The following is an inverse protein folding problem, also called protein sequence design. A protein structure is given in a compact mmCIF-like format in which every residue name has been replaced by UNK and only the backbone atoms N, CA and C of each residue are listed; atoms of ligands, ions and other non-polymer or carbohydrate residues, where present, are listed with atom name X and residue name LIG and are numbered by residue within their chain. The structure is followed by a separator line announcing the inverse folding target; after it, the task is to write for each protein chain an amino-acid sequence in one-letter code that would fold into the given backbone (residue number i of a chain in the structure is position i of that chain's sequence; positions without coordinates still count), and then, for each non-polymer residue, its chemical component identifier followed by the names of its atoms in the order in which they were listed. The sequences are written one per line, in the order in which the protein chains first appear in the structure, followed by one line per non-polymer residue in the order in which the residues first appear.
data_IF_850222274910
#
_entry.id   IF_850222274910
#
_cell.length_a   1.000
_cell.length_b   1.000
_cell.length_c   1.000
_cell.angle_alpha   90.00
_cell.angle_beta   90.00
_cell.angle_gamma   90.00
#
_symmetry.space_group_name_H-M   'P 1'
#
loop_
_entity.id
_entity.type
_entity.pdbx_description
1 polymer ?
#
# COMPACT_ATOMS: atom_id res chain seq x y z
N UNK A 1 -3.61 -5.77 -11.10
CA UNK A 1 -3.36 -5.27 -10.14
C UNK A 1 -1.39 -5.39 -9.40
N UNK A 2 -1.08 -5.33 -8.84
CA UNK A 2 0.45 -4.40 -8.56
C UNK A 2 0.52 -5.49 -6.70
N UNK A 3 1.61 -6.05 -6.86
CA UNK A 3 2.12 -6.46 -5.79
C UNK A 3 3.41 -5.50 -4.95
N UNK A 4 3.00 -5.25 -3.94
CA UNK A 4 4.13 -4.23 -3.33
C UNK A 4 4.85 -4.79 -2.27
N UNK A 5 6.21 -4.51 -2.12
CA UNK A 5 6.78 -5.15 -0.88
C UNK A 5 6.70 -3.96 -0.29
N UNK A 6 6.26 -4.05 1.36
CA UNK A 6 6.45 -3.11 2.29
C UNK A 6 7.26 -3.37 3.16
N UNK A 7 8.01 -2.36 4.23
CA UNK A 7 8.65 -2.19 4.82
C UNK A 7 8.22 -1.14 5.69
N UNK A 8 8.19 -2.05 6.92
CA UNK A 8 7.74 -1.56 8.31
C UNK A 8 8.32 -1.53 9.34
N UNK A 9 9.52 -1.29 9.22
CA UNK A 9 10.15 -1.12 10.08
C UNK A 9 10.86 -2.63 10.93
N UNK A 10 10.19 -3.09 11.59
CA UNK A 10 10.62 -4.53 12.30
C UNK A 10 10.39 -5.59 11.67
N UNK A 11 9.61 -5.51 10.19
CA UNK A 11 9.30 -6.95 9.59
C UNK A 11 8.82 -5.88 7.92
N UNK A 12 9.23 -7.03 7.09
CA UNK A 12 8.61 -6.55 5.72
C UNK A 12 6.95 -7.49 5.28
N UNK A 13 6.56 -6.76 4.64
CA UNK A 13 5.06 -7.42 4.39
C UNK A 13 4.96 -7.66 2.97
N UNK A 14 4.04 -8.34 2.36
CA UNK A 14 3.36 -8.38 0.68
C UNK A 14 1.95 -7.67 0.53
N UNK A 15 1.45 -6.62 -0.16
CA UNK A 15 0.12 -6.89 -0.47
C UNK A 15 0.20 -6.61 -1.77
N UNK A 16 -1.00 -6.92 -2.48
CA UNK A 16 -1.78 -6.49 -3.49
C UNK A 16 -2.83 -5.36 -3.50
N UNK A 17 -2.62 -4.91 -4.34
CA UNK A 17 -3.44 -4.12 -4.52
C UNK A 17 -4.21 -3.49 -6.05
N UNK A 18 -5.31 -3.20 -6.27
CA UNK A 18 -5.90 -2.91 -7.95
C UNK A 18 -5.62 -1.36 -7.99
N UNK A 19 -4.32 -1.21 -8.43
CA UNK A 19 -3.80 0.71 -8.35
C UNK A 19 -3.56 0.68 -9.82
N UNK A 20 -3.56 -0.72 -10.42
CA UNK A 20 -2.40 -0.77 -11.48
C UNK A 20 -2.61 0.12 -13.12
N UNK A 21 -4.01 0.71 -13.54
CA UNK A 21 -4.05 1.53 -14.08
C UNK A 21 -3.55 2.71 -13.80
N UNK A 22 -3.92 3.11 -12.77
CA UNK A 22 -3.09 4.31 -12.49
C UNK A 22 -1.80 4.74 -11.98
N UNK A 23 -1.20 3.59 -10.94
CA UNK A 23 0.27 3.98 -10.47
C UNK A 23 1.25 2.97 -11.75
N UNK A 24 2.13 3.41 -12.12
CA UNK A 24 2.96 2.04 -12.10
C UNK A 24 4.27 1.86 -11.33
N UNK A 25 4.17 0.31 -11.07
CA UNK A 25 5.53 -0.11 -10.53
C UNK A 25 6.58 0.73 -10.10
N UNK A 26 7.54 1.14 -11.19
CA UNK A 26 8.18 1.99 -10.69
C UNK A 26 8.57 3.38 -10.25
N UNK A 27 7.08 4.32 -10.28
CA UNK A 27 6.88 4.70 -9.60
C UNK A 27 6.40 5.07 -7.80
N UNK A 28 6.01 3.57 -7.20
CA UNK A 28 5.84 3.28 -6.12
C UNK A 28 7.58 3.29 -5.16
N UNK A 29 8.20 2.75 -5.63
CA UNK A 29 9.67 2.50 -5.44
C UNK A 29 10.03 3.45 -4.29
N UNK A 30 10.48 3.51 -3.27
CA UNK A 30 10.48 4.44 -2.48
C UNK A 30 9.43 5.33 -1.27
N UNK A 31 8.78 4.99 -2.10
CA UNK A 31 7.09 5.97 -1.75
C UNK A 31 6.60 5.63 -0.27
N UNK A 32 6.61 6.32 0.38
CA UNK A 32 5.69 6.12 1.53
C UNK A 32 4.29 6.20 1.55
N UNK A 33 3.35 5.33 2.45
CA UNK A 33 2.12 5.27 1.85
C UNK A 33 1.41 4.40 3.44
N UNK A 34 0.20 5.50 3.11
CA UNK A 34 -0.69 4.93 4.66
C UNK A 34 -1.14 3.21 4.45
N UNK A 35 -1.26 2.41 5.53
CA UNK A 35 -1.68 1.25 4.97
C UNK A 35 -2.26 0.63 6.39
N UNK A 36 -3.26 -0.41 6.09
CA UNK A 36 -3.81 -1.23 7.55
C UNK A 36 -3.15 -2.82 7.37
N UNK A 37 -2.35 -2.80 7.95
CA UNK A 37 -1.50 -3.75 8.52
C UNK A 37 -1.75 -4.85 10.13
N UNK A 38 -2.75 -4.64 10.57
CA UNK A 38 -3.57 -5.13 11.30
C UNK A 38 -5.01 -6.04 10.50
N UNK A 39 -4.62 -6.34 10.05
CA UNK A 39 -5.34 -7.06 8.63
C UNK A 39 -5.34 -9.20 8.80
N UNK A 40 -6.36 -10.06 8.46
CA UNK A 40 -5.83 -11.07 8.43
C UNK A 40 -5.58 -10.73 7.41
N UNK A 41 -4.30 -12.24 6.88
CA UNK A 41 -4.00 -12.52 5.12
C UNK A 41 -5.27 -12.66 4.37
N UNK A 42 -4.97 -12.86 3.23
CA UNK A 42 -5.90 -13.31 2.27
C UNK A 42 -5.02 -13.01 0.85
N UNK A 43 -6.12 -14.22 0.00
CA UNK A 43 -5.48 -14.36 -0.96
C UNK A 43 -6.31 -13.43 -2.21
N UNK A 44 -5.46 -12.95 -3.26
CA UNK A 44 -5.77 -12.49 -4.14
C UNK A 44 -4.84 -12.73 -5.46
N UNK A 45 -5.82 -13.22 -6.18
CA UNK A 45 -5.35 -13.65 -7.42
C UNK A 45 -3.89 -15.03 -7.46
N UNK A 46 -4.18 -15.53 -6.81
CA UNK A 46 -3.00 -17.09 -6.30
C UNK A 46 -1.94 -16.23 -5.35
N UNK A 47 -2.01 -14.61 -5.15
CA UNK A 47 -0.91 -14.35 -3.77
C UNK A 47 -1.16 -13.77 -2.81
N UNK A 48 -0.74 -13.97 -1.78
CA UNK A 48 -1.05 -13.61 -0.17
C UNK A 48 -1.27 -12.06 -0.55
N UNK A 49 -1.62 -11.46 0.97
CA UNK A 49 -1.45 -9.87 0.58
C UNK A 49 -1.99 -9.75 2.28
N UNK A 50 -1.03 -9.70 2.71
CA UNK A 50 -0.77 -8.99 4.08
C UNK A 50 -1.18 -7.93 4.84
N UNK A 51 -2.25 -6.90 4.13
CA UNK A 51 -2.52 -5.79 5.14
C UNK A 51 -3.26 -4.94 3.34
N UNK A 52 -3.67 -3.94 3.86
CA UNK A 52 -4.21 -2.82 2.49
C UNK A 52 -3.54 -1.73 2.50
N UNK A 53 -3.03 -0.98 1.44
CA UNK A 53 -2.93 0.33 1.42
C UNK A 53 -4.41 1.40 1.56
N UNK A 54 -4.30 2.80 1.50
CA UNK A 54 -5.21 3.30 2.19
C UNK A 54 -5.51 4.38 0.94
N UNK A 55 -6.43 4.61 0.34
CA UNK A 55 -6.37 5.30 -0.81
C UNK A 55 -7.55 6.21 -1.05
N UNK A 56 -7.55 7.66 -1.50
CA UNK A 56 -8.70 8.17 -2.16
C UNK A 56 -9.30 8.25 -3.66
N UNK A 57 -10.60 7.90 -3.09
CA UNK A 57 -11.66 7.47 -4.46
C UNK A 57 -11.65 8.75 -4.97
N UNK A 58 -11.50 9.57 -6.35
CA UNK A 58 -12.21 10.45 -6.96
C UNK A 58 -13.60 10.14 -7.65
N UNK A 59 -14.41 10.93 -8.17
CA UNK A 59 -15.31 10.81 -8.67
C UNK A 59 -15.22 10.28 -9.78
N UNK A 60 -14.30 10.15 -10.58
CA UNK A 60 -14.07 9.13 -11.68
C UNK A 60 -13.57 7.85 -10.84
N UNK A 61 -13.62 7.21 -10.19
CA UNK A 61 -13.64 6.26 -9.47
C UNK A 61 -11.63 5.88 -9.23
N UNK A 62 -10.97 7.07 -10.02
CA UNK A 62 -9.57 6.74 -9.78
C UNK A 62 -8.68 6.33 -8.18
N UNK A 63 -8.02 5.75 -7.79
CA UNK A 63 -7.28 5.77 -6.62
C UNK A 63 -6.26 6.74 -6.82
N UNK A 64 -6.49 7.46 -5.45
CA UNK A 64 -5.10 8.48 -4.95
C UNK A 64 -4.69 8.20 -3.68
N UNK A 65 -3.43 7.16 -3.71
CA UNK A 65 -2.21 7.34 -2.58
C UNK A 65 -2.80 8.07 -1.53
N UNK A 66 -2.60 8.03 -0.39
CA UNK A 66 -2.71 8.46 0.99
C UNK A 66 -1.16 8.43 1.14
N UNK A 67 -0.46 9.75 1.53
CA UNK A 67 1.26 9.54 1.39
C UNK A 67 1.49 10.51 3.05
N UNK A 68 2.49 10.20 3.80
CA UNK A 68 2.79 11.42 5.12
C UNK A 68 3.39 12.46 4.24
N UNK A 69 2.95 13.64 4.93
CA UNK A 69 3.13 14.72 3.75
C UNK A 69 4.75 15.11 4.55
N UNK A 70 5.42 14.51 5.54
CA UNK A 70 6.48 14.64 5.56
C UNK A 70 7.29 13.31 5.55
N UNK A 71 8.52 12.78 5.44
CA UNK A 71 8.92 11.66 5.81
C UNK A 71 9.05 10.89 7.20
N UNK A 72 8.79 10.00 7.51
CA UNK A 72 8.74 9.36 8.29
C UNK A 72 9.20 7.74 8.65
N UNK A 73 10.09 7.36 9.59
CA UNK A 73 10.25 6.03 9.42
C UNK A 73 9.19 5.27 9.34
N UNK A 74 9.62 4.19 8.40
CA UNK A 74 9.00 2.84 8.17
C UNK A 74 8.52 2.46 9.23
N UNK A 75 6.93 1.81 9.35
CA UNK A 75 6.67 1.60 10.29
C UNK A 75 5.91 2.37 11.54
N UNK A 76 6.23 3.58 11.28
CA UNK A 76 5.23 4.76 11.88
C UNK A 76 3.57 4.84 12.07
N UNK A 77 3.48 4.72 13.50
CA UNK A 77 1.84 3.89 13.72
C UNK A 77 1.11 5.26 13.46
N UNK A 78 -0.08 5.28 12.78
CA UNK A 78 -1.03 6.02 12.31
C UNK A 78 -2.15 6.40 13.66
N UNK A 79 -2.38 7.39 14.05
CA UNK A 79 -3.34 7.30 15.06
C UNK A 79 -3.81 8.74 15.48
#
# INVERSE_FOLDING_TARGET
MIKLALDLGSEKRQIVAGIGRVYKPEDLIGLEIAVVANLEPKTLMGIESNGMLLAASADNGEPVLLIPQKEVPPGAEIR
#
